data_IF_719995195737
#
_entry.id   IF_719995195737
#
_cell.length_a   1.000
_cell.length_b   1.000
_cell.length_c   1.000
_cell.angle_alpha   90.00
_cell.angle_beta   90.00
_cell.angle_gamma   90.00
#
_symmetry.space_group_name_H-M   'P 1'
#
loop_
_entity.id
_entity.type
_entity.pdbx_description
1 polymer ?
#
# COMPACT_ATOMS: atom_id res chain seq x y z
N UNK A 1 5.17 -12.02 2.65
CA UNK A 1 3.86 -12.46 2.86
C UNK A 1 3.27 -11.75 1.57
N UNK A 2 1.93 -11.98 0.96
CA UNK A 2 1.36 -11.49 0.35
C UNK A 2 0.32 -10.69 0.84
N UNK A 3 0.34 -9.24 0.77
CA UNK A 3 -0.63 -8.17 1.04
C UNK A 3 -1.85 -8.06 0.38
N UNK A 4 -1.62 -8.12 -1.26
CA UNK A 4 -2.94 -8.48 -1.85
C UNK A 4 -2.73 -9.91 -2.56
N UNK A 5 -3.92 -10.31 -2.16
CA UNK A 5 -4.46 -11.16 -2.61
C UNK A 5 -5.02 -11.56 -3.86
N UNK A 6 -5.49 -10.79 -3.76
CA UNK A 6 -6.58 -10.02 -5.42
C UNK A 6 -5.63 -9.57 -6.56
N UNK A 7 -4.57 -8.97 -6.19
CA UNK A 7 -3.19 -8.74 -7.15
C UNK A 7 -2.20 -9.25 -6.95
N UNK A 8 -2.08 -10.59 -6.51
CA UNK A 8 -0.90 -11.01 -5.82
C UNK A 8 0.33 -10.28 -5.85
N UNK A 9 0.38 -9.49 -4.58
CA UNK A 9 1.24 -8.40 -4.58
C UNK A 9 1.77 -9.16 -3.26
N UNK A 10 2.96 -9.46 -3.31
CA UNK A 10 4.04 -9.23 -1.78
C UNK A 10 4.27 -8.06 -1.48
N UNK A 11 4.60 -8.72 0.21
CA UNK A 11 5.42 -7.47 0.94
C UNK A 11 6.65 -6.64 0.37
N UNK A 12 6.83 -7.88 -0.15
CA UNK A 12 8.68 -7.66 -0.54
C UNK A 12 8.64 -6.69 -1.70
N UNK A 13 7.67 -6.86 -2.70
CA UNK A 13 7.21 -5.85 -4.10
C UNK A 13 6.62 -4.92 -3.30
N UNK A 14 5.72 -4.69 -2.66
CA UNK A 14 5.31 -3.60 -2.12
C UNK A 14 6.00 -2.62 -1.23
N UNK A 15 7.40 -3.31 -0.24
CA UNK A 15 8.42 -2.46 -0.09
C UNK A 15 9.19 -2.18 -1.27
N UNK A 16 9.86 -3.13 -1.87
CA UNK A 16 10.94 -2.75 -3.61
C UNK A 16 9.69 -1.33 -3.90
N UNK A 17 8.49 -1.12 -3.80
CA UNK A 17 7.46 -0.02 -4.75
C UNK A 17 7.30 1.22 -3.85
N UNK A 18 7.41 1.03 -2.64
CA UNK A 18 7.75 1.61 -1.84
C UNK A 18 8.98 2.81 -1.24
N UNK A 19 10.05 2.22 -1.78
CA UNK A 19 11.51 2.69 -2.21
C UNK A 19 11.46 3.84 -3.38
N UNK A 20 10.90 3.40 -4.82
CA UNK A 20 10.91 4.18 -5.93
C UNK A 20 9.92 5.01 -6.18
N UNK A 21 8.65 4.84 -5.51
CA UNK A 21 7.70 5.86 -5.57
C UNK A 21 7.09 6.66 -4.17
N UNK A 22 6.48 7.58 -4.24
CA UNK A 22 5.71 8.35 -3.53
C UNK A 22 4.61 8.12 -3.62
N UNK A 23 3.68 8.44 -2.24
CA UNK A 23 1.72 8.32 -2.77
C UNK A 23 1.39 7.12 -1.66
N UNK A 24 -0.18 6.68 -1.94
CA UNK A 24 -0.50 6.15 -1.14
C UNK A 24 -0.43 4.79 -1.77
N UNK A 25 -1.44 4.13 -1.61
CA UNK A 25 -1.49 2.26 -2.02
C UNK A 25 -2.00 2.46 -2.96
N UNK A 26 -3.32 3.34 -3.27
CA UNK A 26 -3.67 2.66 -4.72
C UNK A 26 -2.62 3.58 -6.21
N UNK A 27 -1.89 4.51 -5.84
CA UNK A 27 -0.66 5.47 -6.06
C UNK A 27 0.27 4.23 -6.57
N UNK A 28 0.75 3.58 -5.76
CA UNK A 28 1.96 2.37 -5.71
C UNK A 28 1.23 1.49 -6.13
N UNK A 29 0.24 0.96 -6.44
CA UNK A 29 -0.63 0.07 -6.95
C UNK A 29 -0.42 0.40 -8.34
N UNK A 30 -0.67 1.70 -8.69
CA UNK A 30 -0.65 1.95 -10.05
C UNK A 30 0.32 1.90 -10.69
N UNK A 31 1.61 2.12 -10.09
CA UNK A 31 3.32 1.61 -10.75
C UNK A 31 3.45 0.59 -10.74
N UNK A 32 3.27 -0.23 -9.88
CA UNK A 32 2.91 -1.90 -10.48
C UNK A 32 2.00 -2.20 -11.57
N UNK A 33 1.33 -1.53 -12.67
CA UNK A 33 0.60 -1.52 -13.15
C UNK A 33 -1.09 -2.60 -12.53
N UNK A 34 -1.37 -2.48 -11.65
CA UNK A 34 -2.73 -2.67 -10.76
C UNK A 34 -3.27 -1.96 -9.92
N UNK A 35 -4.60 -2.16 -9.84
CA UNK A 35 -5.85 -1.14 -9.42
C UNK A 35 -6.16 -2.26 -8.28
N UNK A 36 -6.51 -1.72 -6.87
CA UNK A 36 -7.27 -2.26 -5.69
C UNK A 36 -8.72 -2.93 -6.05
N UNK A 37 -8.33 -3.91 -5.93
CA UNK A 37 -10.20 -4.79 -6.52
C UNK A 37 -10.96 -4.84 -4.96
N UNK A 38 -10.83 -5.30 -3.81
CA UNK A 38 -11.78 -5.70 -2.50
C UNK A 38 -11.25 -4.74 -1.63
N UNK A 39 -10.26 -4.07 -1.86
CA UNK A 39 -9.89 -2.70 -0.83
C UNK A 39 -9.07 -3.39 0.54
N UNK A 40 -9.47 -4.39 1.04
CA UNK A 40 -9.28 -5.16 2.37
C UNK A 40 -7.51 -4.72 2.79
N UNK A 41 -6.68 -4.69 1.96
CA UNK A 41 -5.36 -4.83 2.30
C UNK A 41 -4.61 -3.09 1.97
N UNK A 42 -5.30 -2.53 2.16
CA UNK A 42 -5.25 -1.08 1.81
C UNK A 42 -4.54 -0.31 3.10
N UNK A 43 -5.55 -0.41 4.24
CA UNK A 43 -4.61 -0.07 5.34
C UNK A 43 -3.25 -0.64 5.68
N UNK A 44 -3.82 -2.18 6.23
CA UNK A 44 -1.57 -2.80 6.00
C UNK A 44 -0.94 -2.60 4.84
N UNK A 45 -1.33 -2.58 3.58
CA UNK A 45 -0.26 -1.52 2.51
C UNK A 45 0.20 0.34 3.07
N UNK A 46 -0.99 0.56 3.22
CA UNK A 46 -0.49 2.11 3.59
C UNK A 46 0.44 2.28 5.07
N UNK A 47 0.54 0.92 6.45
CA UNK A 47 1.45 1.03 7.10
C UNK A 47 2.36 0.75 6.85
N UNK A 48 2.83 -0.23 6.10
CA UNK A 48 4.30 -0.99 5.10
C UNK A 48 4.62 0.04 4.54
N UNK A 49 4.22 1.06 3.61
CA UNK A 49 4.45 1.86 2.94
C UNK A 49 5.19 3.49 3.78
N UNK A 50 4.85 3.35 5.27
CA UNK A 50 5.25 4.54 6.10
C UNK A 50 6.05 4.12 6.54
N UNK A 51 6.68 2.35 6.86
CA UNK A 51 7.47 1.87 7.99
C UNK A 51 8.67 2.00 6.65
N UNK A 52 8.45 1.68 5.56
CA UNK A 52 9.46 0.76 4.72
C UNK A 52 10.62 3.02 4.26
N UNK A 53 9.46 4.06 4.35
CA UNK A 53 9.84 4.98 4.17
C UNK A 53 10.68 5.44 5.26
N UNK A 54 10.52 4.88 6.11
CA UNK A 54 10.74 6.02 7.52
C UNK A 54 10.33 6.70 8.22
N UNK A 55 8.99 6.57 7.94
CA UNK A 55 7.98 7.12 8.72
C UNK A 55 7.42 6.01 10.26
N UNK A 56 6.25 6.82 11.17
CA UNK A 56 5.58 5.78 12.20
C UNK A 56 4.29 5.88 11.82
N UNK A 57 3.54 4.53 12.10
CA UNK A 57 2.82 4.33 11.86
C UNK A 57 0.89 4.97 11.92
N UNK A 58 1.97 6.11 13.11
CA UNK A 58 0.59 7.09 13.93
C UNK A 58 0.46 8.19 12.61
N UNK A 59 1.32 8.42 11.72
CA UNK A 59 0.94 9.51 10.52
C UNK A 59 0.35 8.52 9.22
N UNK A 60 -0.11 7.30 9.70
CA UNK A 60 -0.86 6.72 8.41
C UNK A 60 -2.26 7.09 8.81
N UNK A 61 -2.95 7.73 7.28
CA UNK A 61 -3.99 8.49 6.99
C UNK A 61 -5.47 7.02 7.37
N UNK A 62 -6.28 7.42 7.65
CA UNK A 62 -7.29 6.17 7.51
C UNK A 62 -7.91 6.19 6.47
N UNK A 63 -7.34 5.10 5.31
CA UNK A 63 -8.38 5.50 3.97
C UNK A 63 -9.16 4.52 4.23
N UNK A 64 -9.90 3.69 5.25
CA UNK A 64 -11.36 3.27 5.24
C UNK A 64 -11.98 4.67 5.32
N UNK A 65 -12.51 5.68 5.53
CA UNK A 65 -13.12 7.07 5.58
C UNK A 65 -12.99 7.45 4.58
N UNK A 66 -12.16 7.49 3.11
CA UNK A 66 -12.10 8.22 1.99
C UNK A 66 -12.71 7.48 0.78
N UNK A 67 -13.30 6.16 1.26
CA UNK A 67 -13.68 5.38 -0.01
C UNK A 67 -15.35 5.03 0.15
N UNK A 68 -16.03 5.76 0.32
CA UNK A 68 -17.74 5.95 0.83
C UNK A 68 -17.87 6.54 -0.30
#
# INVERSE_FOLDING_TARGET
MYICICNAIRECDLRAAARCHAGDPDTVYEKLGKHPQCGQCLDEAAEILIEERGGTPETAPDFTLVRA
#
